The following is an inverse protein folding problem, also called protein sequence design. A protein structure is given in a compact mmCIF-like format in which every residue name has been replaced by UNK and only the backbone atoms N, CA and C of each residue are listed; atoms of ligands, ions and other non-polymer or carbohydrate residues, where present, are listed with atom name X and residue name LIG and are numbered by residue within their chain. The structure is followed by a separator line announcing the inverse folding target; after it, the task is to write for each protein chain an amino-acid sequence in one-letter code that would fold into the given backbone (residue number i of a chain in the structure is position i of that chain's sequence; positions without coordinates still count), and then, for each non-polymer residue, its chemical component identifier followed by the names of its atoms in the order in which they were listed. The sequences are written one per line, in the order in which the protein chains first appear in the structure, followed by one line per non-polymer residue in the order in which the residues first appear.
data_IF_084056299381
#
_entry.id   IF_084056299381
#
_cell.length_a   1.000
_cell.length_b   1.000
_cell.length_c   1.000
_cell.angle_alpha   90.00
_cell.angle_beta   90.00
_cell.angle_gamma   90.00
#
_symmetry.space_group_name_H-M   'P 1'
#
loop_
_entity.id
_entity.type
_entity.pdbx_description
1 polymer ?
#
# COMPACT_ATOMS: atom_id res chain seq x y z
N UNK A 1 9.50 -12.98 8.92
CA UNK A 1 7.70 -12.72 8.96
C UNK A 1 7.44 -14.31 9.68
N UNK A 2 7.66 -15.47 9.26
CA UNK A 2 6.82 -16.79 9.56
C UNK A 2 7.47 -16.70 11.47
N UNK A 3 8.56 -16.58 11.31
CA UNK A 3 9.02 -16.56 12.77
C UNK A 3 7.74 -15.89 13.70
N UNK A 4 7.52 -14.53 13.46
CA UNK A 4 6.41 -14.07 14.59
C UNK A 4 4.82 -14.51 13.93
N UNK A 5 4.91 -15.12 12.92
CA UNK A 5 3.46 -16.00 12.91
C UNK A 5 3.27 -17.24 13.92
N UNK A 6 4.55 -17.96 13.86
CA UNK A 6 4.05 -19.22 14.74
C UNK A 6 3.48 -19.14 15.85
N UNK A 7 4.08 -17.96 16.72
CA UNK A 7 3.61 -17.79 17.82
C UNK A 7 2.01 -17.07 17.92
N UNK A 8 0.99 -17.15 16.97
CA UNK A 8 -0.21 -16.07 16.96
C UNK A 8 -1.04 -17.18 16.85
N UNK A 9 -2.53 -17.44 17.71
CA UNK A 9 -3.57 -18.69 17.50
C UNK A 9 -4.34 -18.26 16.56
N UNK A 10 -4.17 -16.69 15.82
CA UNK A 10 -5.16 -17.03 14.51
C UNK A 10 -4.16 -15.57 13.97
N UNK A 11 -4.35 -16.04 12.63
CA UNK A 11 -3.95 -15.15 11.23
C UNK A 11 -4.53 -14.75 10.18
N UNK A 12 -4.91 -14.06 10.33
CA UNK A 12 -5.90 -13.53 8.79
C UNK A 12 -4.92 -12.70 7.78
N UNK A 13 -4.69 -13.50 6.72
CA UNK A 13 -4.20 -12.76 5.49
C UNK A 13 -5.10 -12.09 4.62
N UNK A 14 -4.80 -11.15 4.49
CA UNK A 14 -5.64 -9.94 3.26
C UNK A 14 -4.84 -9.95 1.78
N UNK A 15 -5.16 -10.08 0.77
CA UNK A 15 -5.14 -9.82 -0.57
C UNK A 15 -5.78 -9.03 -1.31
N UNK A 16 -4.88 -7.71 -2.18
CA UNK A 16 -5.45 -6.56 -2.83
C UNK A 16 -6.13 -7.37 -3.79
N UNK A 17 -5.08 -7.83 -4.58
CA UNK A 17 -5.52 -7.92 -6.08
C UNK A 17 -4.10 -8.73 -6.15
N UNK A 18 -4.22 -9.07 -7.81
CA UNK A 18 -3.04 -10.63 -8.41
C UNK A 18 -2.15 -10.42 -8.91
N UNK A 19 -1.43 -8.78 -9.03
CA UNK A 19 -0.39 -8.18 -9.34
C UNK A 19 0.61 -8.88 -8.25
N UNK A 20 1.76 -9.26 -9.47
CA UNK A 20 2.82 -10.14 -8.22
C UNK A 20 3.79 -9.72 -7.05
N UNK A 21 3.75 -8.48 -7.41
CA UNK A 21 4.15 -8.13 -5.65
C UNK A 21 3.64 -7.66 -4.65
N UNK A 22 2.03 -8.33 -4.98
CA UNK A 22 0.90 -8.29 -3.96
C UNK A 22 0.43 -9.94 -4.00
N UNK A 23 0.92 -11.13 -4.75
CA UNK A 23 0.41 -11.94 -5.05
C UNK A 23 1.41 -12.93 -5.51
N UNK A 24 2.40 -13.45 -4.77
CA UNK A 24 3.57 -14.09 -5.06
C UNK A 24 3.39 -15.76 -4.19
N UNK A 25 3.15 -16.74 -5.60
CA UNK A 25 2.97 -17.88 -5.03
C UNK A 25 3.56 -18.90 -4.36
N UNK A 26 5.18 -18.35 -4.46
CA UNK A 26 5.84 -19.23 -3.31
C UNK A 26 5.61 -18.39 -2.04
N UNK A 27 5.83 -17.16 -2.05
CA UNK A 27 5.72 -16.62 -0.48
C UNK A 27 4.62 -17.06 -0.15
N UNK A 28 3.24 -17.29 -0.82
CA UNK A 28 2.02 -18.09 -0.24
C UNK A 28 2.12 -19.42 0.30
N UNK A 29 2.84 -20.51 -0.59
CA UNK A 29 2.75 -21.65 -0.08
C UNK A 29 3.73 -21.57 1.15
N UNK A 30 4.61 -21.05 1.46
CA UNK A 30 5.28 -20.81 2.57
C UNK A 30 4.71 -19.82 3.74
N UNK A 31 3.31 -19.02 3.65
CA UNK A 31 2.30 -19.02 4.75
C UNK A 31 1.24 -19.83 4.99
N UNK A 32 0.84 -20.45 3.85
CA UNK A 32 -0.40 -21.14 4.45
C UNK A 32 0.02 -21.93 5.68
N UNK A 33 0.73 -22.47 6.00
CA UNK A 33 0.38 -23.32 7.32
C UNK A 33 0.11 -22.60 9.05
N UNK A 34 0.42 -21.06 8.43
CA UNK A 34 0.28 -20.38 9.60
C UNK A 34 -1.08 -19.37 9.27
N UNK A 35 -2.00 -19.39 8.41
CA UNK A 35 -2.97 -18.78 8.03
C UNK A 35 -4.55 -19.60 8.38
N UNK A 36 -5.23 -18.71 9.22
CA UNK A 36 -6.38 -19.20 9.28
C UNK A 36 -7.74 -18.89 8.14
N UNK A 37 -7.41 -17.83 7.79
CA UNK A 37 -8.00 -17.67 6.84
C UNK A 37 -7.50 -16.65 5.89
N UNK A 38 -8.26 -16.56 4.45
CA UNK A 38 -7.52 -15.46 3.84
C UNK A 38 -8.21 -14.70 3.12
N UNK A 39 -8.77 -13.03 3.34
CA UNK A 39 -9.72 -12.17 3.17
C UNK A 39 -9.51 -11.63 1.68
N UNK A 40 -10.25 -11.39 0.49
CA UNK A 40 -10.07 -10.87 -0.79
C UNK A 40 -11.42 -10.25 -1.12
N UNK A 41 -11.40 -8.65 -1.86
CA UNK A 41 -12.06 -8.85 -2.42
C UNK A 41 -13.17 -9.50 -3.46
N UNK A 42 -14.04 -9.55 -3.42
CA UNK A 42 -14.94 -9.81 -4.18
C UNK A 42 -14.98 -9.22 -5.98
N UNK A 43 -14.05 -9.87 -6.98
CA UNK A 43 -13.98 -9.00 -7.96
C UNK A 43 -15.13 -9.80 -9.07
N UNK A 44 -15.34 -8.94 -10.49
CA UNK A 44 -16.26 -9.67 -11.09
C UNK A 44 -16.10 -11.15 -11.61
N UNK A 45 -14.73 -11.23 -11.40
CA UNK A 45 -13.83 -12.72 -11.98
C UNK A 45 -14.01 -13.21 -10.55
N UNK A 46 -13.41 -14.74 -11.09
CA UNK A 46 -12.98 -15.34 -9.77
C UNK A 46 -11.45 -15.90 -9.99
N UNK A 47 -11.07 -15.22 -10.52
CA UNK A 47 -9.45 -15.66 -10.45
C UNK A 47 -8.95 -15.95 -9.32
N UNK A 48 -8.61 -14.26 -8.90
CA UNK A 48 -7.82 -14.28 -7.34
C UNK A 48 -8.21 -15.94 -6.57
N UNK A 49 -9.45 -15.75 -6.43
CA UNK A 49 -10.68 -16.53 -5.44
C UNK A 49 -9.64 -17.99 -6.02
N UNK A 50 -9.85 -18.50 -7.32
CA UNK A 50 -10.03 -19.93 -7.62
C UNK A 50 -8.45 -20.48 -7.35
N UNK A 51 -7.12 -19.36 -7.98
CA UNK A 51 -5.60 -19.38 -7.49
C UNK A 51 -5.62 -19.96 -5.95
N UNK A 52 -6.37 -19.09 -5.22
CA UNK A 52 -6.23 -19.21 -3.32
C UNK A 52 -6.36 -20.69 -2.83
N UNK A 53 -7.75 -21.12 -3.50
CA UNK A 53 -8.17 -22.40 -3.27
C UNK A 53 -7.60 -23.19 -3.74
N UNK A 54 -6.64 -23.26 -4.71
CA UNK A 54 -5.99 -24.03 -5.67
C UNK A 54 -4.57 -24.58 -4.69
N UNK A 55 -3.94 -23.45 -3.94
CA UNK A 55 -3.01 -23.31 -3.20
C UNK A 55 -3.51 -24.20 -1.96
N UNK A 56 -4.95 -23.89 -1.37
CA UNK A 56 -5.46 -24.40 0.02
C UNK A 56 -5.81 -23.48 0.94
N UNK A 57 -6.14 -21.94 0.42
CA UNK A 57 -6.23 -21.13 1.51
C UNK A 57 -7.94 -21.34 1.91
N UNK A 58 -8.30 -21.22 2.97
CA UNK A 58 -9.55 -20.87 3.61
C UNK A 58 -10.01 -19.59 3.02
N UNK A 59 -10.69 -19.53 1.46
CA UNK A 59 -10.96 -17.45 1.05
C UNK A 59 -12.01 -17.22 1.76
N UNK A 60 -11.99 -16.03 1.89
CA UNK A 60 -13.14 -15.32 2.13
C UNK A 60 -13.51 -14.16 1.19
N UNK A 61 -14.36 -13.88 0.22
CA UNK A 61 -14.83 -12.95 -0.21
C UNK A 61 -15.09 -11.79 0.28
N UNK A 62 -15.30 -10.52 0.05
CA UNK A 62 -15.70 -9.52 0.59
C UNK A 62 -16.29 -8.52 -0.69
N UNK A 63 -17.58 -8.01 -0.61
CA UNK A 63 -18.55 -6.94 -1.32
C UNK A 63 -17.36 -6.11 -1.04
N UNK A 64 -18.08 -4.80 -2.19
CA UNK A 64 -17.23 -3.47 -1.79
C UNK A 64 -18.22 -3.03 -0.30
N UNK A 65 -17.57 -2.36 0.32
CA UNK A 65 -17.92 -1.86 1.38
C UNK A 65 -18.71 -2.51 2.67
N UNK A 66 -18.47 -3.98 2.15
CA UNK A 66 -18.85 -5.09 3.33
C UNK A 66 -17.91 -4.56 4.80
N UNK A 67 -18.37 -4.90 5.90
CA UNK A 67 -17.42 -5.28 6.67
C UNK A 67 -17.55 -6.74 7.10
N UNK A 68 -16.22 -6.91 7.42
CA UNK A 68 -16.23 -8.41 8.47
C UNK A 68 -15.76 -8.44 9.65
N UNK A 69 -16.62 -9.27 10.48
CA UNK A 69 -16.39 -8.64 11.61
C UNK A 69 -15.22 -10.16 12.50
N UNK A 70 -14.09 -9.55 12.94
CA UNK A 70 -12.92 -10.76 13.15
C UNK A 70 -12.96 -11.10 14.94
N UNK A 71 -13.87 -10.15 15.47
CA UNK A 71 -14.03 -10.33 17.16
C UNK A 71 -15.26 -8.90 17.30
N UNK A 72 -15.79 -8.70 18.83
CA UNK A 72 -16.99 -8.16 18.91
C UNK A 72 -16.28 -6.81 18.45
N UNK A 73 -15.30 -6.13 18.43
CA UNK A 73 -15.20 -4.71 18.08
C UNK A 73 -14.51 -4.53 16.63
N UNK A 74 -13.12 -5.69 16.35
CA UNK A 74 -11.75 -5.61 15.28
C UNK A 74 -12.82 -6.10 14.05
N UNK A 75 -12.57 -5.49 13.16
CA UNK A 75 -13.17 -5.75 11.77
C UNK A 75 -12.31 -5.31 10.60
N UNK A 76 -12.34 -6.09 9.21
CA UNK A 76 -11.80 -5.47 8.68
C UNK A 76 -12.87 -5.47 7.43
N UNK A 77 -13.20 -4.04 6.35
CA UNK A 77 -14.05 -3.72 5.52
C UNK A 77 -13.18 -3.36 4.55
N UNK A 78 -13.37 -3.65 3.01
CA UNK A 78 -12.62 -3.59 1.89
C UNK A 78 -13.38 -2.18 1.14
N UNK A 79 -12.25 -1.01 0.37
CA UNK A 79 -13.36 -0.38 -0.73
C UNK A 79 -12.46 -0.99 -1.98
N UNK A 80 -13.18 -1.33 -2.96
CA UNK A 80 -12.98 -1.98 -4.00
C UNK A 80 -13.04 -1.13 -4.85
N UNK A 81 -12.23 -1.08 -6.15
CA UNK A 81 -12.07 -1.13 -7.49
C UNK A 81 -12.08 -1.83 -8.18
N UNK A 82 -13.05 -2.02 -8.84
CA UNK A 82 -13.25 -3.06 -10.01
C UNK A 82 -13.67 -2.17 -11.18
N UNK A 83 -13.10 -2.27 -12.49
CA UNK A 83 -13.70 -1.54 -13.46
C UNK A 83 -13.04 -2.84 -14.85
N UNK A 84 -13.42 -3.87 -14.59
CA UNK A 84 -13.26 -5.12 -15.55
C UNK A 84 -11.69 -5.26 -16.28
N UNK A 85 -11.18 -4.44 -16.39
CA UNK A 85 -9.53 -4.35 -16.68
C UNK A 85 -8.58 -4.10 -15.30
N UNK A 86 -9.04 -3.38 -14.42
CA UNK A 86 -8.02 -3.28 -13.58
C UNK A 86 -8.76 -3.86 -12.16
N UNK A 87 -8.40 -4.41 -11.38
CA UNK A 87 -8.67 -4.94 -10.10
C UNK A 87 -7.72 -4.09 -9.00
N UNK A 88 -8.29 -3.96 -7.71
CA UNK A 88 -7.58 -3.64 -6.85
C UNK A 88 -8.38 -3.07 -5.28
N UNK A 89 -8.30 -2.93 -3.98
CA UNK A 89 -8.83 -2.70 -3.33
C UNK A 89 -7.76 -2.52 -2.08
N UNK A 90 -8.36 -1.36 -0.78
CA UNK A 90 -8.13 -0.62 0.07
C UNK A 90 -8.78 -1.63 0.75
N UNK A 91 -7.91 -1.58 2.18
CA UNK A 91 -8.50 -2.55 3.33
C UNK A 91 -8.80 -1.35 4.63
N UNK A 92 -9.75 -1.14 5.01
CA UNK A 92 -9.84 -0.58 6.53
C UNK A 92 -9.74 -1.43 7.47
N UNK A 93 -8.62 -1.83 8.35
CA UNK A 93 -9.01 -2.35 9.53
C UNK A 93 -8.98 -1.92 11.03
N UNK A 94 -9.60 -2.38 11.46
CA UNK A 94 -9.88 -1.63 13.23
C UNK A 94 -9.26 -2.93 14.17
N UNK A 95 -8.79 -2.95 14.72
CA UNK A 95 -7.94 -4.07 15.81
C UNK A 95 -7.32 -2.92 16.98
N UNK A 96 -8.17 -3.58 18.18
CA UNK A 96 -7.86 -2.83 19.18
C UNK A 96 -8.13 -1.46 19.48
N UNK A 97 -9.23 -1.18 18.45
CA UNK A 97 -9.54 0.20 18.81
C UNK A 97 -8.91 1.28 17.83
N UNK A 98 -7.76 0.59 17.28
CA UNK A 98 -6.87 1.50 16.50
C UNK A 98 -7.20 1.29 14.91
N UNK A 99 -7.41 2.25 13.68
CA UNK A 99 -7.70 1.99 12.64
C UNK A 99 -6.23 2.65 11.91
N UNK A 100 -6.14 0.99 10.96
CA UNK A 100 -5.28 1.17 9.94
C UNK A 100 -5.66 1.09 8.76
N UNK A 101 -5.87 2.20 7.77
CA UNK A 101 -6.39 1.97 6.11
C UNK A 101 -5.11 1.45 5.47
N UNK A 102 -4.82 0.70 4.96
CA UNK A 102 -4.17 -0.07 3.92
C UNK A 102 -4.59 0.02 2.13
N UNK A 103 -4.29 1.47 1.95
CA UNK A 103 -4.88 1.89 0.35
C UNK A 103 -3.57 1.51 -0.19
N UNK A 104 -2.50 0.53 -0.18
CA UNK A 104 -0.89 0.10 -0.88
C UNK A 104 -1.31 0.73 -2.24
N UNK A 105 -1.37 0.73 -3.50
CA UNK A 105 -1.31 1.12 -4.53
C UNK A 105 -2.24 1.16 -5.42
N UNK A 106 -3.78 1.08 -4.61
CA UNK A 106 -5.10 1.15 -5.32
C UNK A 106 -6.00 2.42 -5.43
N UNK A 107 -6.13 2.89 -6.58
CA UNK A 107 -6.96 4.37 -6.83
C UNK A 107 -7.79 4.55 -6.45
N UNK A 108 -8.42 4.94 -5.05
CA UNK A 108 -9.77 5.46 -4.75
C UNK A 108 -9.82 6.96 -4.34
N UNK A 109 -8.84 7.43 -5.14
CA UNK A 109 -9.11 9.01 -4.60
C UNK A 109 -10.08 9.84 -5.09
N UNK A 110 -10.78 9.04 -5.77
CA UNK A 110 -12.31 9.68 -5.99
C UNK A 110 -13.45 9.14 -4.43
N UNK A 111 -13.15 8.26 -3.87
CA UNK A 111 -13.90 7.70 -2.60
C UNK A 111 -13.06 8.02 -1.49
N UNK A 112 -11.76 8.71 -1.19
CA UNK A 112 -11.20 9.51 -0.10
C UNK A 112 -12.15 9.94 0.98
N UNK A 113 -13.25 10.64 0.31
CA UNK A 113 -14.56 11.11 1.61
C UNK A 113 -15.28 10.26 2.56
N UNK A 114 -15.23 8.72 1.91
CA UNK A 114 -15.80 7.54 2.88
C UNK A 114 -14.55 8.08 4.64
N UNK A 115 -13.45 8.12 4.05
CA UNK A 115 -12.48 8.10 5.37
C UNK A 115 -12.25 9.49 6.08
N UNK A 116 -13.52 10.31 5.48
CA UNK A 116 -13.06 11.49 6.11
C UNK A 116 -13.51 11.91 7.18
N UNK A 117 -14.62 11.21 7.53
CA UNK A 117 -15.26 10.75 8.84
C UNK A 117 -14.87 9.92 9.75
N UNK A 118 -13.79 8.65 9.41
CA UNK A 118 -13.33 8.06 10.11
C UNK A 118 -11.79 8.60 10.84
N UNK A 119 -11.97 8.17 12.09
CA UNK A 119 -10.96 8.27 13.06
C UNK A 119 -9.90 7.58 12.41
N UNK A 120 -8.82 7.69 11.93
CA UNK A 120 -7.90 6.96 11.45
C UNK A 120 -6.31 7.00 11.89
N UNK A 121 -6.33 6.28 12.33
CA UNK A 121 -4.70 6.23 13.33
C UNK A 121 -3.50 6.03 12.55
N UNK A 122 -3.44 4.67 11.37
CA UNK A 122 -2.32 4.44 10.33
C UNK A 122 -2.53 4.71 8.68
N UNK A 123 -2.19 5.75 7.97
CA UNK A 123 -2.51 5.04 6.88
C UNK A 123 -1.40 4.78 5.68
N UNK A 124 -1.46 3.97 5.24
CA UNK A 124 -0.47 3.76 4.06
C UNK A 124 -1.12 3.53 2.74
N UNK A 125 -0.33 4.74 1.71
CA UNK A 125 -0.86 4.53 0.91
C UNK A 125 0.93 4.90 0.01
N UNK A 126 0.41 4.10 -1.43
CA UNK A 126 1.74 4.71 -2.21
C UNK A 126 2.16 6.00 -2.58
N UNK A 127 3.41 6.39 -2.52
CA UNK A 127 3.24 7.31 -2.80
C UNK A 127 4.65 7.76 -4.11
N UNK A 128 5.53 6.49 -4.39
CA UNK A 128 5.90 6.40 -5.79
C UNK A 128 5.41 5.45 -6.57
N UNK A 129 5.13 5.22 -8.08
CA UNK A 129 4.70 4.58 -8.77
C UNK A 129 5.80 3.23 -9.68
N UNK A 130 5.85 2.55 -9.88
CA UNK A 130 6.32 1.92 -11.28
C UNK A 130 6.20 1.92 -12.41
N UNK A 131 6.55 3.43 -12.72
CA UNK A 131 6.88 3.34 -14.64
C UNK A 131 7.83 3.63 -15.52
N UNK A 132 7.38 3.01 -16.73
CA UNK A 132 8.59 3.22 -17.63
C UNK A 132 9.02 4.75 -18.31
N UNK A 133 7.34 5.11 -18.42
CA UNK A 133 7.76 6.25 -18.87
C UNK A 133 7.98 7.28 -18.41
N UNK A 134 8.75 8.50 -18.68
CA UNK A 134 9.58 8.65 -20.03
C UNK A 134 10.36 8.13 -20.31
N UNK A 135 10.95 7.44 -18.98
CA UNK A 135 12.74 6.92 -19.14
C UNK A 135 12.87 5.96 -20.20
N UNK A 136 12.11 5.14 -20.56
CA UNK A 136 12.50 4.06 -21.44
C UNK A 136 11.88 4.29 -22.59
N UNK A 137 11.61 5.88 -22.93
CA UNK A 137 10.66 5.96 -24.23
C UNK A 137 12.13 6.99 -25.36
N UNK A 138 11.75 6.90 -26.82
CA UNK A 138 13.34 7.53 -27.26
C UNK A 138 12.21 9.14 -27.39
N UNK A 139 12.81 9.72 -26.98
CA UNK A 139 12.64 11.33 -26.27
C UNK A 139 13.84 12.02 -26.14
N UNK A 140 14.10 13.55 -26.19
CA UNK A 140 15.48 14.03 -25.44
C UNK A 140 15.21 14.02 -23.98
N UNK A 141 16.27 14.03 -23.54
CA UNK A 141 16.43 14.35 -21.99
C UNK A 141 15.60 15.11 -21.45
N UNK A 142 15.98 16.81 -22.10
CA UNK A 142 14.80 17.68 -21.18
C UNK A 142 13.88 17.62 -21.28
N UNK A 143 13.17 16.49 -22.37
CA UNK A 143 11.25 16.41 -22.15
C UNK A 143 11.49 15.46 -21.05
N UNK A 144 12.11 14.29 -21.33
CA UNK A 144 12.52 13.38 -19.97
C UNK A 144 12.08 14.53 -19.06
N UNK A 145 12.79 14.84 -18.49
CA UNK A 145 13.03 15.71 -16.98
C UNK A 145 11.62 16.90 -17.07
N UNK A 146 11.41 17.10 -17.39
CA UNK A 146 9.94 17.74 -17.50
C UNK A 146 8.67 17.10 -17.30
N UNK A 147 8.88 15.51 -18.26
CA UNK A 147 7.65 15.20 -18.07
C UNK A 147 7.67 13.91 -16.38
N UNK A 148 9.16 13.50 -15.88
CA UNK A 148 9.15 13.06 -14.58
C UNK A 148 8.71 14.01 -13.86
N UNK A 149 9.21 15.59 -13.35
CA UNK A 149 9.37 16.22 -12.90
C UNK A 149 7.54 16.52 -12.77
N UNK A 150 6.47 16.45 -13.58
CA UNK A 150 5.41 16.61 -13.48
C UNK A 150 4.40 15.68 -13.13
N UNK A 151 4.66 14.51 -13.41
CA UNK A 151 4.75 13.01 -12.68
C UNK A 151 4.19 13.15 -11.18
N UNK A 152 5.91 13.60 -10.63
CA UNK A 152 6.28 13.44 -9.11
C UNK A 152 5.36 14.05 -8.92
N UNK A 153 5.67 15.37 -9.06
CA UNK A 153 4.74 16.57 -8.29
C UNK A 153 3.04 16.15 -7.99
N UNK A 154 2.89 15.67 -9.38
CA UNK A 154 1.48 15.07 -9.44
C UNK A 154 1.06 14.17 -8.32
N UNK A 155 1.72 13.00 -8.83
CA UNK A 155 2.24 12.36 -7.69
C UNK A 155 1.79 12.42 -5.62
N UNK A 156 2.53 13.35 -5.67
CA UNK A 156 2.92 13.89 -4.42
C UNK A 156 1.56 14.38 -3.90
N UNK A 157 1.47 15.73 -4.91
CA UNK A 157 -0.17 16.29 -4.94
C UNK A 157 -1.13 15.26 -4.32
N UNK A 158 -1.09 14.72 -4.78
CA UNK A 158 -2.29 13.26 -4.83
C UNK A 158 -2.26 12.98 -3.24
N UNK A 159 -0.72 12.38 -3.26
CA UNK A 159 -0.64 11.60 -1.76
C UNK A 159 -0.84 13.17 -0.16
N UNK A 160 -0.33 14.51 -0.72
CA UNK A 160 -0.75 15.13 0.53
C UNK A 160 -2.19 15.06 0.43
N UNK A 161 -3.03 15.25 -0.48
CA UNK A 161 -4.49 15.71 -0.86
C UNK A 161 -5.41 14.56 0.02
N UNK A 162 -4.80 13.34 0.10
CA UNK A 162 -5.23 11.78 0.54
C UNK A 162 -4.90 12.48 2.16
N UNK A 163 -3.68 12.43 2.48
CA UNK A 163 -3.48 12.61 3.99
C UNK A 163 -4.29 14.25 4.57
N UNK A 164 -4.70 14.83 3.88
CA UNK A 164 -5.02 15.69 4.20
C UNK A 164 -6.96 15.64 4.59
N UNK A 165 -7.53 14.18 3.58
CA UNK A 165 -8.66 14.35 3.43
C UNK A 165 -9.02 13.23 4.65
N UNK A 166 -7.78 11.80 4.68
CA UNK A 166 -8.17 11.17 5.56
C UNK A 166 -7.67 11.48 7.39
N UNK A 167 -6.80 12.54 7.07
CA UNK A 167 -6.45 13.00 8.03
C UNK A 167 -5.71 11.75 9.69
N UNK A 168 -5.00 11.06 9.09
CA UNK A 168 -4.21 10.30 9.88
C UNK A 168 -3.28 10.50 11.15
N UNK A 169 -3.38 9.90 12.33
CA UNK A 169 -2.38 10.24 13.21
C UNK A 169 -0.79 10.17 12.47
N UNK A 170 -0.67 8.75 11.42
CA UNK A 170 0.62 8.47 11.33
C UNK A 170 0.76 8.16 10.08
N UNK A 171 1.48 8.35 8.73
CA UNK A 171 1.85 8.30 7.41
C UNK A 171 2.65 7.11 7.18
N UNK A 172 2.18 6.10 6.70
CA UNK A 172 3.20 4.99 6.53
C UNK A 172 3.22 5.02 4.99
N UNK A 173 4.06 5.45 4.40
CA UNK A 173 4.76 5.72 2.67
C UNK A 173 4.90 4.00 2.48
N UNK A 174 3.89 3.60 1.67
CA UNK A 174 4.38 2.07 0.75
C UNK A 174 4.70 2.39 -0.77
N UNK A 175 5.10 0.80 -1.07
CA UNK A 175 5.05 0.81 -2.48
C UNK A 175 5.84 1.94 -3.46
N UNK A 176 6.99 1.86 -3.00
CA UNK A 176 8.43 3.02 -3.46
C UNK A 176 9.44 2.89 -2.81
N UNK A 177 10.20 3.82 -3.66
CA UNK A 177 10.67 3.76 -4.98
C UNK A 177 11.03 2.34 -5.55
N UNK A 178 10.42 2.29 -6.93
CA UNK A 178 10.69 0.87 -7.80
C UNK A 178 12.26 1.38 -8.15
N UNK A 179 12.96 -0.04 -8.46
CA UNK A 179 14.58 -0.16 -7.97
C UNK A 179 14.69 -1.24 -9.51
N UNK A 180 15.27 -1.14 -10.51
CA UNK A 180 16.09 -2.08 -11.49
C UNK A 180 17.18 -2.07 -10.95
N UNK A 181 17.64 -2.85 -10.77
CA UNK A 181 18.91 -3.18 -10.55
C UNK A 181 20.25 -3.35 -11.66
N UNK A 182 19.08 -3.93 -12.75
CA UNK A 182 19.38 -4.40 -13.82
C UNK A 182 19.61 -3.65 -15.17
N UNK A 183 18.97 -2.43 -14.65
CA UNK A 183 19.33 -0.93 -15.64
C UNK A 183 20.10 -0.04 -14.93
N UNK A 184 20.39 0.42 -15.90
CA UNK A 184 21.65 1.90 -15.71
C UNK A 184 21.18 2.84 -14.34
N UNK A 185 22.06 3.55 -13.35
CA UNK A 185 21.66 3.60 -12.72
C UNK A 185 21.42 4.87 -12.28
N UNK A 186 21.14 5.79 -13.92
CA UNK A 186 20.06 6.71 -14.38
C UNK A 186 18.83 6.57 -14.37
N UNK A 187 17.90 5.33 -14.11
CA UNK A 187 16.98 4.90 -14.71
C UNK A 187 15.99 4.84 -13.18
N UNK A 188 16.97 4.52 -11.90
CA UNK A 188 16.57 4.48 -10.84
C UNK A 188 16.87 5.74 -10.06
N UNK A 189 18.08 6.49 -10.34
CA UNK A 189 18.53 7.39 -9.38
C UNK A 189 19.01 8.41 -9.82
N UNK A 190 19.03 8.75 -11.39
CA UNK A 190 19.38 9.60 -12.40
C UNK A 190 17.90 11.48 -12.02
N UNK A 191 18.75 12.57 -12.62
CA UNK A 191 18.26 13.52 -12.89
C UNK A 191 16.90 13.59 -13.20
N UNK A 192 16.64 12.33 -14.26
CA UNK A 192 15.61 12.05 -15.03
C UNK A 192 14.76 11.23 -14.60
N UNK A 193 14.70 10.86 -13.69
CA UNK A 193 13.96 10.22 -13.28
C UNK A 193 12.33 10.35 -12.31
N UNK A 194 12.05 9.28 -12.29
CA UNK A 194 10.14 10.27 -12.31
C UNK A 194 9.85 8.89 -10.89
N UNK A 195 10.68 8.64 -10.74
CA UNK A 195 10.58 7.63 -8.75
C UNK A 195 10.80 8.56 -7.97
N UNK A 196 10.00 8.66 -6.81
CA UNK A 196 9.78 9.28 -5.95
C UNK A 196 11.08 8.72 -4.59
N UNK A 197 11.81 9.51 -4.09
CA UNK A 197 12.34 9.11 -2.91
C UNK A 197 11.71 9.11 -1.58
N UNK A 198 11.95 8.73 -0.66
CA UNK A 198 11.72 9.10 0.77
C UNK A 198 12.39 10.57 0.92
N UNK A 199 13.11 11.12 1.18
CA UNK A 199 13.71 12.15 1.60
C UNK A 199 12.86 13.65 0.74
N UNK A 200 12.26 13.12 -0.78
CA UNK A 200 11.91 14.22 -1.19
C UNK A 200 10.29 13.91 -1.06
N UNK A 201 9.47 12.70 -0.76
CA UNK A 201 8.32 12.82 0.05
C UNK A 201 8.39 13.72 0.99
N UNK A 202 9.27 13.14 2.04
CA UNK A 202 9.42 13.80 3.92
C UNK A 202 9.25 15.54 3.44
N UNK A 203 10.22 16.13 2.69
CA UNK A 203 10.17 17.44 2.11
C UNK A 203 9.13 17.85 1.72
N UNK A 204 8.73 17.02 1.12
CA UNK A 204 7.52 17.33 0.34
C UNK A 204 6.07 17.83 1.50
N UNK A 205 6.48 16.43 2.36
CA UNK A 205 5.06 16.82 2.94
C UNK A 205 5.51 17.29 4.48
N UNK A 206 6.28 17.96 4.80
CA UNK A 206 7.15 18.76 5.87
C UNK A 206 5.83 19.63 6.77
N UNK A 207 4.95 20.14 6.22
CA UNK A 207 4.06 20.57 6.83
C UNK A 207 2.44 20.32 6.93
N UNK A 208 2.91 18.48 6.45
CA UNK A 208 1.85 17.72 7.30
C UNK A 208 1.51 17.88 8.70
N UNK A 209 0.18 17.29 9.07
CA UNK A 209 -0.26 17.01 10.48
C UNK A 209 0.17 15.96 10.81
N UNK A 210 -0.17 15.20 10.23
CA UNK A 210 0.38 13.37 9.85
C UNK A 210 1.61 13.06 10.45
N UNK A 211 1.87 12.18 11.20
CA UNK A 211 3.64 11.94 11.58
C UNK A 211 4.02 11.03 10.38
N UNK A 212 5.12 10.91 9.47
CA UNK A 212 5.87 10.61 8.80
C UNK A 212 6.16 9.32 9.73
N UNK A 213 6.33 7.76 8.89
CA UNK A 213 7.07 6.59 9.41
C UNK A 213 7.36 5.99 8.23
N UNK A 214 8.71 6.19 8.54
CA UNK A 214 9.32 5.74 7.10
C UNK A 214 10.22 4.22 7.53
N UNK A 215 10.16 2.60 7.67
CA UNK A 215 10.35 2.02 8.32
C UNK A 215 11.53 1.49 7.69
N UNK A 216 12.30 0.58 7.16
CA UNK A 216 13.36 -0.30 7.03
C UNK A 216 13.10 -1.83 7.30
N UNK A 217 13.11 -3.00 6.48
CA UNK A 217 12.39 -3.81 6.61
C UNK A 217 13.48 -4.90 7.76
N UNK A 218 11.87 -5.55 8.49
CA UNK A 218 12.50 -5.86 9.45
C UNK A 218 12.52 -4.59 11.72
N UNK A 219 12.00 -2.95 10.87
CA UNK A 219 12.32 -2.16 11.68
C UNK A 219 11.04 -2.56 12.07
N UNK A 220 9.98 -2.36 13.91
CA UNK A 220 9.10 -2.21 14.54
C UNK A 220 8.86 -0.66 14.65
N UNK A 221 7.35 -0.36 14.02
CA UNK A 221 7.18 0.80 14.85
C UNK A 221 6.11 0.67 16.32
N UNK A 222 6.81 1.66 17.35
CA UNK A 222 6.03 1.50 18.73
C UNK A 222 6.06 3.07 18.77
N UNK A 223 4.80 3.39 19.40
CA UNK A 223 4.09 5.07 19.25
C UNK A 223 4.62 5.45 20.93
N UNK A 224 5.21 4.10 21.72
CA UNK A 224 5.92 4.75 22.81
C UNK A 224 6.96 5.16 23.12
N UNK A 225 7.89 3.84 21.88
CA UNK A 225 9.18 4.71 21.99
C UNK A 225 9.92 5.92 21.11
N UNK A 226 9.24 5.72 19.74
CA UNK A 226 9.12 6.36 18.56
C UNK A 226 8.39 7.46 18.87
N UNK A 227 8.60 8.64 19.33
CA UNK A 227 8.16 9.69 19.39
C UNK A 227 8.90 10.87 18.17
N UNK A 228 10.20 10.20 17.62
CA UNK A 228 11.11 11.20 16.67
C UNK A 228 10.74 10.64 15.41
N UNK A 229 10.34 11.21 14.50
CA UNK A 229 10.67 10.55 13.06
C UNK A 229 12.03 10.26 12.83
N UNK A 230 11.82 8.95 12.28
CA UNK A 230 13.22 8.08 11.74
C UNK A 230 13.96 8.84 10.78
N UNK A 231 15.23 9.23 11.44
CA UNK A 231 15.63 10.10 9.77
C UNK A 231 15.91 9.19 9.03
N UNK A 232 15.72 9.16 7.71
CA UNK A 232 16.11 8.42 6.72
C UNK A 232 17.58 7.96 6.68
N UNK A 233 17.62 6.72 6.21
CA UNK A 233 18.86 6.24 6.01
C UNK A 233 20.22 7.02 5.09
#
# INVERSE_FOLDING_TARGET
LVKILKDKKEVVLYISHEHQDHFDIDTLNLLLPHISKCIIPKYHDSFLRDQLKLIGYNVIELNDLQRLFLSKNDFIELIIVDTGVNHDSTAIINLDDEVFVNQNDCKIFDRLSYLADTKVDYYSVQFSGATGHPVCFDMNDEKKKQISKKKAITKLTAVRNAIKIVNPKYYLPSAGPAIFPFLNEDLSFGKNNVFIHQPDLIKFLEKSKAKIVCLRPGEEFNKEINNSPVSPP
#
